data_IF_841139829832
#
_entry.id   IF_841139829832
#
_cell.length_a   1.000
_cell.length_b   1.000
_cell.length_c   1.000
_cell.angle_alpha   90.00
_cell.angle_beta   90.00
_cell.angle_gamma   90.00
#
_symmetry.space_group_name_H-M   'P 1'
#
loop_
_entity.id
_entity.type
_entity.pdbx_description
1 polymer ?
#
# COMPACT_ATOMS: atom_id res chain seq x y z
N UNK A 1 6.28 -7.64 1.61
CA UNK A 1 7.21 -7.42 0.18
C UNK A 1 6.32 -6.89 -0.60
N UNK A 2 7.55 -5.26 -1.21
CA UNK A 2 6.30 -4.73 -2.20
C UNK A 2 5.84 -5.75 -3.62
N UNK A 3 5.26 -5.24 -4.67
CA UNK A 3 4.73 -5.88 -5.49
C UNK A 3 5.38 -6.45 -6.78
N UNK A 4 5.54 -7.58 -7.22
CA UNK A 4 6.77 -7.48 -8.55
C UNK A 4 6.07 -6.97 -9.64
N UNK A 5 4.92 -6.86 -9.93
CA UNK A 5 3.81 -6.08 -10.85
C UNK A 5 5.40 -5.25 -11.17
N UNK A 6 4.74 -4.77 -12.81
CA UNK A 6 5.87 -3.61 -13.21
C UNK A 6 5.66 -2.45 -12.96
N UNK A 7 6.75 -1.70 -12.97
CA UNK A 7 6.31 0.16 -12.57
C UNK A 7 7.17 0.97 -13.27
N UNK A 8 7.08 2.19 -13.59
CA UNK A 8 7.81 3.20 -14.50
C UNK A 8 9.20 3.99 -13.49
N UNK A 9 9.91 3.87 -14.59
CA UNK A 9 11.46 4.71 -13.76
C UNK A 9 11.23 6.05 -13.37
N UNK A 10 11.27 6.91 -12.30
CA UNK A 10 10.53 8.02 -12.05
C UNK A 10 12.24 9.19 -12.35
N UNK A 11 13.05 8.50 -12.50
CA UNK A 11 14.13 8.96 -13.62
C UNK A 11 14.14 9.57 -15.13
N UNK A 12 14.24 10.32 -15.58
CA UNK A 12 14.51 10.48 -17.16
C UNK A 12 15.48 9.91 -18.09
N UNK A 13 15.36 9.24 -19.22
CA UNK A 13 16.50 8.82 -20.01
C UNK A 13 17.67 8.06 -19.17
N UNK A 14 18.38 6.96 -19.82
CA UNK A 14 19.21 7.13 -20.04
C UNK A 14 20.03 8.12 -20.70
N UNK A 15 21.13 9.28 -20.57
CA UNK A 15 21.55 9.67 -21.73
C UNK A 15 22.95 9.09 -21.40
N UNK A 16 23.86 9.05 -22.15
CA UNK A 16 24.75 8.51 -21.99
C UNK A 16 25.55 7.58 -21.07
N UNK A 17 24.99 6.03 -20.94
CA UNK A 17 25.47 5.44 -20.47
C UNK A 17 25.62 5.01 -19.08
N UNK A 18 25.12 6.36 -18.37
CA UNK A 18 25.27 6.57 -16.62
C UNK A 18 23.77 5.89 -15.85
N UNK A 19 24.05 5.20 -14.85
CA UNK A 19 22.83 4.80 -14.06
C UNK A 19 21.97 5.93 -13.44
N UNK A 20 20.85 6.39 -13.52
CA UNK A 20 20.24 7.26 -12.79
C UNK A 20 19.56 6.54 -11.41
N UNK A 21 19.91 7.52 -10.66
CA UNK A 21 19.63 7.14 -8.72
C UNK A 21 18.24 6.84 -8.99
N UNK A 22 18.17 5.45 -8.64
CA UNK A 22 16.66 5.08 -8.51
C UNK A 22 16.52 5.12 -7.15
N UNK A 23 14.51 5.46 -7.44
CA UNK A 23 13.87 5.79 -5.79
C UNK A 23 12.94 4.93 -5.47
N UNK A 24 12.61 4.59 -4.19
CA UNK A 24 11.87 3.76 -3.61
C UNK A 24 10.35 3.78 -4.33
N UNK A 25 10.29 5.17 -4.42
CA UNK A 25 8.60 5.39 -5.08
C UNK A 25 8.36 5.06 -6.36
N UNK A 26 9.46 4.55 -7.09
CA UNK A 26 8.98 3.97 -8.43
C UNK A 26 8.19 2.94 -8.40
N UNK A 27 8.26 2.22 -7.22
CA UNK A 27 7.47 1.06 -6.75
C UNK A 27 6.01 1.19 -6.73
N UNK A 28 5.76 2.77 -6.34
CA UNK A 28 4.24 3.07 -6.31
C UNK A 28 3.83 3.50 -7.53
N UNK A 29 4.12 3.28 -8.65
CA UNK A 29 4.02 4.03 -10.16
C UNK A 29 3.55 2.65 -11.06
N UNK A 30 2.41 2.55 -10.74
CA UNK A 30 2.43 0.62 -11.36
C UNK A 30 2.28 0.92 -13.05
N UNK A 31 2.98 0.17 -13.97
CA UNK A 31 2.85 0.15 -15.63
C UNK A 31 2.05 -0.67 -15.93
N UNK A 32 1.93 -2.01 -15.49
CA UNK A 32 1.66 -2.90 -15.80
C UNK A 32 1.09 -3.65 -14.48
N UNK A 33 -0.16 -4.70 -14.51
CA UNK A 33 -0.75 -5.51 -13.59
C UNK A 33 -0.31 -7.16 -14.15
N UNK A 34 -0.29 -7.07 -15.86
CA UNK A 34 -0.06 -8.45 -15.97
C UNK A 34 1.72 -8.81 -16.04
N UNK A 35 2.15 -7.70 -16.61
CA UNK A 35 3.61 -8.32 -16.84
C UNK A 35 3.98 -8.07 -14.83
N UNK A 36 5.22 -9.37 -14.11
CA UNK A 36 5.21 -9.16 -13.37
C UNK A 36 6.73 -9.86 -12.92
N UNK A 37 7.60 -9.17 -13.87
CA UNK A 37 9.01 -8.85 -12.94
C UNK A 37 9.22 -7.03 -12.64
N UNK A 38 9.92 -6.59 -11.94
CA UNK A 38 10.37 -5.55 -10.81
C UNK A 38 11.94 -5.36 -10.41
N UNK A 39 12.06 -4.22 -9.39
CA UNK A 39 13.29 -4.18 -9.44
C UNK A 39 13.88 -5.11 -8.56
N UNK A 40 12.51 -6.02 -8.01
CA UNK A 40 12.95 -7.03 -6.81
C UNK A 40 13.43 -8.63 -7.81
N UNK A 41 13.05 -8.08 -8.94
CA UNK A 41 13.67 -9.25 -9.65
C UNK A 41 12.65 -10.33 -10.56
N UNK A 42 12.56 -10.96 -11.25
CA UNK A 42 11.73 -11.87 -12.05
C UNK A 42 10.46 -12.51 -11.44
N UNK A 43 9.08 -12.87 -11.55
CA UNK A 43 8.30 -13.63 -11.67
C UNK A 43 8.61 -14.88 -10.58
N UNK A 44 9.21 -15.59 -11.56
CA UNK A 44 9.84 -16.94 -11.21
C UNK A 44 11.08 -16.75 -9.84
N UNK A 45 11.28 -15.85 -9.56
CA UNK A 45 12.28 -15.57 -8.46
C UNK A 45 11.28 -14.90 -6.82
N UNK A 46 10.01 -14.10 -7.66
CA UNK A 46 9.11 -14.15 -6.43
C UNK A 46 8.35 -15.24 -6.18
N UNK A 47 8.34 -16.45 -6.62
CA UNK A 47 7.54 -17.64 -6.81
C UNK A 47 8.60 -18.28 -5.82
N UNK A 48 9.98 -18.35 -5.96
CA UNK A 48 10.37 -19.05 -4.94
C UNK A 48 10.48 -18.58 -3.88
N UNK A 49 10.89 -17.63 -3.88
CA UNK A 49 10.65 -16.64 -2.72
C UNK A 49 9.51 -16.81 -1.51
N UNK A 50 8.22 -16.85 -2.32
CA UNK A 50 7.11 -17.09 -1.48
C UNK A 50 7.00 -18.59 -0.97
N UNK A 51 7.21 -19.86 -1.77
CA UNK A 51 7.62 -20.79 -1.72
C UNK A 51 8.46 -20.95 -0.38
N UNK A 52 9.82 -21.00 -0.58
CA UNK A 52 10.88 -20.62 0.68
C UNK A 52 9.90 -20.47 1.92
N UNK A 53 9.51 -19.15 1.86
CA UNK A 53 8.92 -18.71 2.95
C UNK A 53 8.01 -19.61 3.34
N UNK A 54 6.99 -19.70 2.91
CA UNK A 54 5.90 -20.77 3.10
C UNK A 54 6.36 -22.51 3.91
N UNK A 55 7.55 -22.78 2.78
CA UNK A 55 7.69 -23.77 3.51
C UNK A 55 8.77 -23.90 4.63
N UNK A 56 8.81 -22.37 5.66
CA UNK A 56 9.67 -22.17 6.58
C UNK A 56 8.53 -21.55 7.40
N UNK A 57 7.12 -21.56 7.36
CA UNK A 57 6.17 -21.33 8.32
C UNK A 57 6.31 -19.70 8.22
N UNK A 58 6.37 -19.01 7.21
CA UNK A 58 6.63 -17.50 7.08
C UNK A 58 5.90 -16.98 6.16
N UNK A 59 4.74 -16.60 6.33
CA UNK A 59 3.73 -15.66 5.55
C UNK A 59 4.26 -14.58 4.84
N UNK A 60 3.97 -14.86 3.51
CA UNK A 60 4.20 -13.17 2.85
C UNK A 60 2.79 -12.65 2.62
N UNK A 61 3.13 -11.27 2.69
CA UNK A 61 2.16 -10.62 2.43
C UNK A 61 2.94 -9.40 1.36
N UNK A 62 1.99 -9.29 0.41
CA UNK A 62 2.52 -8.11 -0.77
C UNK A 62 1.51 -6.60 -0.70
N UNK A 63 2.57 -5.61 -0.46
CA UNK A 63 2.14 -4.02 -0.58
C UNK A 63 1.67 -3.47 -2.05
N UNK A 64 0.13 -4.05 -2.40
CA UNK A 64 -0.27 -3.25 -3.95
C UNK A 64 -0.57 -2.22 -3.42
N UNK A 65 -0.10 -1.81 -4.83
CA UNK A 65 -1.30 0.00 -5.49
C UNK A 65 -2.02 -0.74 -6.51
N UNK A 66 -3.68 -0.71 -6.00
CA UNK A 66 -4.75 -0.95 -6.58
C UNK A 66 -4.99 0.56 -7.42
N UNK A 67 -5.41 1.36 -6.66
CA UNK A 67 -5.77 2.51 -7.11
C UNK A 67 -5.87 4.05 -8.45
N UNK A 68 -4.38 3.43 -8.73
CA UNK A 68 -3.69 4.61 -9.98
C UNK A 68 -2.60 3.56 -10.33
N UNK A 69 -2.39 4.40 -11.88
CA UNK A 69 -0.82 4.11 -12.73
C UNK A 69 -0.13 4.75 -12.65
N UNK A 70 0.69 4.97 -13.04
CA UNK A 70 2.02 5.77 -12.95
C UNK A 70 1.51 7.99 -13.85
N UNK A 71 2.17 8.75 -13.37
CA UNK A 71 2.22 10.30 -14.15
C UNK A 71 3.51 9.78 -15.22
N UNK A 72 3.15 10.82 -16.16
CA UNK A 72 3.51 11.45 -16.85
C UNK A 72 4.85 11.66 -16.44
N UNK A 73 5.71 11.19 -16.00
CA UNK A 73 7.05 11.01 -15.79
C UNK A 73 7.99 10.60 -16.55
N UNK A 74 7.97 9.00 -17.16
CA UNK A 74 9.01 8.49 -18.01
C UNK A 74 7.96 7.53 -18.74
N UNK A 75 8.41 7.12 -19.57
CA UNK A 75 7.96 5.97 -20.42
C UNK A 75 8.41 4.63 -20.52
N UNK A 76 9.41 4.45 -19.94
CA UNK A 76 10.50 3.13 -19.05
C UNK A 76 9.95 2.83 -18.40
N UNK A 77 9.77 1.25 -18.06
CA UNK A 77 9.36 0.19 -17.22
C UNK A 77 10.74 -0.84 -16.94
N UNK A 78 10.09 -1.76 -16.08
CA UNK A 78 11.27 -2.53 -15.57
C UNK A 78 10.87 -3.58 -16.57
N UNK A 79 10.06 -3.87 -16.99
CA UNK A 79 9.24 -5.29 -17.74
C UNK A 79 9.67 -4.66 -19.15
N UNK A 80 10.26 -3.28 -19.63
CA UNK A 80 10.27 -2.72 -21.04
C UNK A 80 8.55 -2.64 -21.58
N UNK A 81 7.95 -2.96 -20.54
CA UNK A 81 5.87 -2.65 -21.02
C UNK A 81 6.05 -1.23 -21.98
N UNK A 82 5.43 -1.32 -22.97
CA UNK A 82 5.34 0.18 -24.03
C UNK A 82 4.30 0.76 -23.15
N UNK A 83 4.09 2.30 -22.64
CA UNK A 83 3.26 2.29 -22.40
C UNK A 83 3.30 4.10 -22.32
N UNK A 84 2.24 5.33 -22.29
CA UNK A 84 2.61 6.61 -22.69
C UNK A 84 1.39 7.33 -21.63
N UNK A 85 1.68 7.30 -20.43
CA UNK A 85 0.62 8.06 -19.39
C UNK A 85 0.12 9.32 -19.74
N UNK A 86 0.89 10.04 -20.98
CA UNK A 86 0.32 11.40 -21.29
C UNK A 86 -1.42 11.49 -22.21
N UNK A 87 -1.24 10.31 -22.84
CA UNK A 87 -2.23 9.60 -24.05
C UNK A 87 -2.87 8.74 -23.34
N UNK A 88 -2.68 8.34 -22.01
CA UNK A 88 -3.65 6.89 -21.31
C UNK A 88 -3.55 5.73 -21.95
N UNK A 89 -2.42 5.55 -22.57
CA UNK A 89 -2.00 4.58 -23.44
C UNK A 89 -1.10 3.37 -22.54
N UNK A 90 -2.15 2.22 -22.29
CA UNK A 90 -1.36 1.18 -21.18
C UNK A 90 -1.99 0.18 -21.68
N UNK A 91 -0.97 -0.87 -22.01
CA UNK A 91 -1.15 -2.35 -22.26
C UNK A 91 -2.33 -3.12 -21.60
N UNK A 92 -2.57 -2.87 -20.42
CA UNK A 92 -3.97 -3.26 -19.45
C UNK A 92 -5.01 -3.07 -19.16
N UNK A 93 -5.38 -1.50 -19.80
CA UNK A 93 -6.23 -0.29 -19.12
C UNK A 93 -6.67 0.65 -20.72
N UNK A 94 -7.53 0.57 -21.22
CA UNK A 94 -8.51 1.58 -21.97
C UNK A 94 -8.61 3.45 -21.56
N UNK A 95 -8.42 4.42 -21.80
CA UNK A 95 -8.69 5.47 -21.52
C UNK A 95 -10.04 5.36 -20.84
N UNK A 96 -11.17 4.38 -21.22
CA UNK A 96 -12.35 4.87 -20.02
C UNK A 96 -12.24 3.79 -19.17
N UNK A 97 -10.83 3.59 -18.48
CA UNK A 97 -10.57 2.56 -17.72
C UNK A 97 -9.82 3.81 -16.21
N UNK A 98 -10.13 4.36 -16.86
CA UNK A 98 -9.58 5.96 -16.19
C UNK A 98 -10.42 6.90 -15.49
N UNK A 99 -10.43 7.35 -14.26
CA UNK A 99 -11.03 8.30 -13.74
C UNK A 99 -11.50 9.24 -14.75
N UNK A 100 -12.76 9.94 -14.62
CA UNK A 100 -12.68 11.08 -15.48
C UNK A 100 -12.23 12.26 -14.40
N UNK A 101 -11.51 13.49 -15.45
CA UNK A 101 -10.90 14.89 -14.66
C UNK A 101 -11.67 15.18 -14.26
N UNK A 102 -13.15 15.23 -14.75
CA UNK A 102 -14.34 16.27 -14.23
C UNK A 102 -15.25 15.84 -13.12
N UNK A 103 -14.33 14.86 -12.23
CA UNK A 103 -14.74 14.17 -11.02
C UNK A 103 -13.91 15.33 -9.82
N UNK A 104 -12.65 15.27 -10.11
CA UNK A 104 -11.75 16.33 -9.28
C UNK A 104 -12.56 17.65 -9.48
N UNK A 105 -12.62 18.13 -8.14
CA UNK A 105 -12.97 19.50 -7.45
C UNK A 105 -11.86 20.56 -8.16
N UNK A 106 -10.40 20.44 -7.84
CA UNK A 106 -9.80 20.97 -8.11
C UNK A 106 -8.93 21.61 -9.10
N UNK A 107 -8.32 22.92 -9.99
CA UNK A 107 -8.33 23.27 -11.27
C UNK A 107 -6.95 22.82 -11.73
N UNK A 108 -6.19 22.09 -10.77
CA UNK A 108 -4.91 21.24 -11.32
C UNK A 108 -5.30 19.97 -11.38
N UNK A 109 -6.40 19.73 -11.36
CA UNK A 109 -7.00 17.94 -11.20
C UNK A 109 -6.10 17.01 -10.46
N UNK A 110 -4.91 17.86 -9.35
CA UNK A 110 -4.56 17.24 -8.11
C UNK A 110 -5.42 17.50 -6.96
N UNK A 111 -4.68 16.63 -5.92
CA UNK A 111 -4.93 16.99 -4.59
C UNK A 111 -4.28 18.32 -4.33
N UNK A 112 -4.71 19.32 -3.62
CA UNK A 112 -4.45 20.73 -3.10
C UNK A 112 -4.70 20.67 -1.40
N UNK A 113 -5.87 20.22 -0.86
CA UNK A 113 -5.74 20.07 0.38
C UNK A 113 -6.00 18.56 1.12
N UNK A 114 -5.21 17.76 1.28
CA UNK A 114 -4.90 16.46 1.95
C UNK A 114 -6.01 16.40 3.06
N UNK A 115 -6.87 17.51 3.67
CA UNK A 115 -7.98 17.18 4.79
C UNK A 115 -9.19 17.08 3.82
N UNK A 116 -9.35 17.54 2.88
CA UNK A 116 -10.44 17.22 1.83
C UNK A 116 -10.62 16.07 1.45
N UNK A 117 -11.39 14.73 1.84
CA UNK A 117 -11.75 13.60 1.44
C UNK A 117 -12.31 13.41 0.11
N UNK A 118 -12.98 14.42 -0.40
CA UNK A 118 -13.51 14.35 -1.56
C UNK A 118 -12.16 14.88 -2.65
N UNK A 119 -11.22 15.42 -2.78
CA UNK A 119 -9.87 15.36 -3.57
C UNK A 119 -9.08 14.25 -3.32
N UNK A 120 -8.95 13.74 -1.77
CA UNK A 120 -8.45 12.24 -1.33
C UNK A 120 -9.19 11.22 -2.46
N UNK A 121 -10.34 11.38 -2.75
CA UNK A 121 -11.02 10.25 -3.04
C UNK A 121 -11.72 10.27 -5.17
N UNK A 122 -11.27 11.51 -5.59
CA UNK A 122 -11.54 12.17 -6.73
C UNK A 122 -10.27 12.74 -7.86
N UNK A 123 -9.25 13.40 -6.82
CA UNK A 123 -8.52 13.77 -7.48
C UNK A 123 -7.51 13.00 -7.99
N UNK A 124 -5.92 13.20 -8.61
CA UNK A 124 -5.06 12.55 -8.55
C UNK A 124 -3.92 12.81 -7.89
N UNK A 125 -3.12 12.08 -7.49
CA UNK A 125 -1.72 12.73 -6.69
C UNK A 125 -0.73 12.68 -7.27
N UNK A 126 -0.03 14.21 -7.34
CA UNK A 126 1.58 14.03 -8.02
C UNK A 126 0.89 13.50 -9.70
N UNK A 127 0.33 14.08 -10.38
CA UNK A 127 -0.03 13.23 -11.79
C UNK A 127 -0.52 11.88 -12.04
N UNK A 128 -0.27 11.00 -10.75
CA UNK A 128 -1.05 9.51 -10.85
C UNK A 128 -1.85 9.56 -11.38
N UNK A 129 -2.22 8.63 -12.72
CA UNK A 129 -3.81 8.54 -13.32
C UNK A 129 -4.35 7.49 -12.60
N UNK A 130 -5.95 7.72 -12.16
CA UNK A 130 -6.71 7.05 -11.42
C UNK A 130 -7.34 6.04 -12.22
N UNK A 131 -7.14 4.75 -11.49
CA UNK A 131 -8.24 3.82 -12.02
C UNK A 131 -9.45 4.19 -11.70
N UNK A 132 -10.41 3.98 -12.48
CA UNK A 132 -11.87 4.01 -12.29
C UNK A 132 -12.18 2.40 -11.31
N UNK A 133 -11.94 1.79 -10.74
CA UNK A 133 -12.38 0.84 -10.47
C UNK A 133 -13.94 0.06 -10.16
N UNK A 134 -14.68 1.01 -10.74
CA UNK A 134 -16.46 0.57 -11.59
C UNK A 134 -15.97 -0.64 -12.71
N UNK A 135 -14.77 -0.04 -13.44
CA UNK A 135 -14.59 -0.45 -14.61
C UNK A 135 -14.51 -2.07 -14.21
N UNK A 136 -15.69 -2.52 -15.09
CA UNK A 136 -15.38 -4.19 -15.19
C UNK A 136 -13.98 -5.05 -15.80
N UNK A 137 -12.93 -3.98 -16.80
CA UNK A 137 -12.08 -4.32 -17.14
C UNK A 137 -10.71 -3.88 -15.83
N UNK A 138 -10.90 -3.09 -15.13
CA UNK A 138 -10.07 -2.92 -14.09
C UNK A 138 -10.32 -3.55 -13.01
N UNK A 139 -11.40 -4.11 -12.50
CA UNK A 139 -11.57 -5.07 -12.00
C UNK A 139 -11.16 -6.41 -12.48
N UNK A 140 -11.06 -7.04 -13.43
CA UNK A 140 -10.53 -8.15 -14.18
C UNK A 140 -9.36 -8.05 -14.16
N UNK A 141 -8.55 -6.75 -14.48
CA UNK A 141 -7.30 -7.00 -14.56
C UNK A 141 -6.51 -6.95 -12.86
N UNK A 142 -6.93 -6.30 -12.47
CA UNK A 142 -6.66 -6.23 -10.80
C UNK A 142 -6.98 -7.28 -9.96
N UNK A 143 -7.99 -8.14 -10.12
CA UNK A 143 -8.48 -9.30 -9.26
C UNK A 143 -7.99 -10.26 -10.02
N UNK A 144 -7.37 -10.48 -11.48
CA UNK A 144 -6.59 -11.54 -12.00
C UNK A 144 -5.06 -11.43 -11.68
N UNK A 145 -4.63 -9.77 -10.88
CA UNK A 145 -3.38 -10.15 -10.72
C UNK A 145 -2.99 -10.24 -9.39
N UNK A 146 -4.04 -10.45 -8.63
CA UNK A 146 -4.63 -10.70 -6.77
C UNK A 146 -4.42 -11.84 -7.55
N UNK A 147 -5.31 -12.36 -7.85
CA UNK A 147 -5.75 -14.26 -7.80
C UNK A 147 -4.08 -14.43 -8.10
N UNK A 148 -3.18 -14.08 -9.53
CA UNK A 148 -2.15 -14.62 -9.67
C UNK A 148 -1.08 -14.37 -8.55
N UNK A 149 -0.75 -13.82 -7.73
CA UNK A 149 -0.37 -13.54 -6.86
C UNK A 149 -0.21 -14.79 -5.41
N UNK A 150 -1.72 -14.78 -5.17
CA UNK A 150 -2.64 -16.13 -4.33
C UNK A 150 -1.64 -17.31 -4.87
N UNK A 151 -2.01 -18.03 -5.63
CA UNK A 151 -0.95 -18.65 -6.79
C UNK A 151 -0.19 -19.15 -6.56
N UNK A 152 0.83 -17.78 -6.60
CA UNK A 152 2.17 -17.71 -6.23
C UNK A 152 2.85 -17.77 -4.93
N UNK A 153 2.19 -18.15 -4.00
CA UNK A 153 1.98 -18.88 -2.38
C UNK A 153 1.89 -17.37 -1.45
N UNK A 154 1.29 -15.98 -1.79
CA UNK A 154 1.05 -14.72 -1.44
C UNK A 154 0.17 -14.88 -0.35
N UNK A 155 -0.32 -15.16 0.80
CA UNK A 155 -1.24 -15.32 2.22
C UNK A 155 -1.92 -14.06 2.49
N UNK A 156 -1.51 -12.64 1.76
CA UNK A 156 -2.93 -11.64 1.92
C UNK A 156 -1.49 -10.09 1.74
N UNK A 157 -2.59 -9.22 1.60
CA UNK A 157 -2.44 -8.14 0.75
C UNK A 157 -2.06 -6.20 1.48
N UNK A 158 -1.23 -6.02 1.16
CA UNK A 158 -1.15 -4.53 1.87
C UNK A 158 -1.68 -3.74 1.07
N UNK A 159 -3.01 -3.44 1.39
CA UNK A 159 -3.48 -1.95 0.05
C UNK A 159 -2.72 -0.86 0.05
N UNK A 160 -2.18 -0.36 -0.68
CA UNK A 160 -1.42 0.57 -0.45
C UNK A 160 -2.18 1.73 -0.67
N UNK A 161 -2.78 3.12 -0.03
CA UNK A 161 -3.28 4.79 -0.35
C UNK A 161 -4.92 3.74 0.08
N UNK A 162 -5.20 2.89 0.78
CA UNK A 162 -6.49 2.98 0.94
C UNK A 162 -7.41 4.18 1.16
N UNK A 163 -7.02 4.82 1.88
CA UNK A 163 -7.58 6.18 1.97
C UNK A 163 -8.05 6.99 0.88
N UNK A 164 -7.38 6.52 -0.24
CA UNK A 164 -7.90 7.24 -1.44
C UNK A 164 -8.77 5.79 -2.50
N UNK A 165 -8.81 5.43 -1.76
CA UNK A 165 -10.03 4.56 -2.47
C UNK A 165 -11.83 4.68 -2.16
N UNK A 166 -12.78 4.71 -2.65
CA UNK A 166 -13.89 4.65 -2.47
C UNK A 166 -14.22 3.21 -2.22
N UNK A 167 -14.62 3.19 -0.72
CA UNK A 167 -15.21 1.82 -0.62
C UNK A 167 -16.02 0.23 -1.27
N UNK A 168 -17.04 0.57 -1.30
CA UNK A 168 -17.40 -0.04 -2.22
C UNK A 168 -16.95 -0.62 -3.22
N UNK A 169 -16.15 0.50 -4.15
CA UNK A 169 -15.30 -0.06 -5.21
C UNK A 169 -14.10 -0.64 -5.15
N UNK A 170 -13.41 -0.41 -3.48
CA UNK A 170 -12.55 -1.46 -3.00
C UNK A 170 -13.16 -2.92 -3.09
N UNK A 171 -14.48 -3.09 -2.01
CA UNK A 171 -14.70 -4.29 -2.10
C UNK A 171 -15.01 -5.42 -3.56
N UNK A 172 -15.19 -4.74 -4.80
CA UNK A 172 -15.58 -4.95 -5.95
C UNK A 172 -14.38 -5.95 -6.56
N UNK A 173 -13.30 -5.04 -6.47
CA UNK A 173 -11.50 -5.66 -6.41
C UNK A 173 -11.45 -6.97 -5.81
N UNK A 174 -12.11 -6.66 -4.14
CA UNK A 174 -11.61 -7.73 -2.95
C UNK A 174 -12.03 -9.47 -3.25
N UNK A 175 -13.20 -8.71 -3.76
CA UNK A 175 -14.53 -10.02 -4.10
C UNK A 175 -13.86 -11.04 -5.21
N UNK A 176 -12.78 -10.09 -6.18
CA UNK A 176 -12.12 -11.31 -6.68
C UNK A 176 -11.03 -12.18 -6.30
N UNK A 177 -10.73 -11.86 -5.02
CA UNK A 177 -9.68 -12.82 -4.49
C UNK A 177 -10.43 -14.37 -4.35
N UNK A 178 -9.24 -15.23 -4.14
CA UNK A 178 -9.62 -16.44 -4.14
C UNK A 178 -9.45 -16.89 -2.66
N UNK A 179 -11.18 -17.74 -2.31
CA UNK A 179 -11.08 -17.49 -1.07
C UNK A 179 -9.78 -18.39 -0.17
N UNK A 180 -9.04 -19.06 -0.44
CA UNK A 180 -8.01 -19.62 -0.27
C UNK A 180 -6.60 -19.24 -0.73
N UNK A 181 -5.44 -18.63 -0.02
CA UNK A 181 -4.53 -18.60 -0.41
C UNK A 181 -3.05 -19.86 -0.53
N UNK A 182 -3.73 -20.98 0.23
CA UNK A 182 -3.49 -22.05 -0.03
C UNK A 182 -3.71 -23.21 -0.84
N UNK A 183 -2.85 -23.59 -1.89
CA UNK A 183 -3.24 -24.83 -2.83
C UNK A 183 -3.39 -26.17 -2.03
N UNK A 184 -4.29 -26.95 -2.08
CA UNK A 184 -4.34 -27.99 -1.16
C UNK A 184 -3.87 -27.90 0.52
N UNK A 185 -4.36 -27.02 1.03
CA UNK A 185 -4.35 -26.70 2.17
C UNK A 185 -5.51 -27.77 3.43
N UNK A 186 -5.54 -28.79 4.25
CA UNK A 186 -6.79 -28.92 5.00
C UNK A 186 -7.41 -28.39 5.48
N UNK A 187 -6.56 -26.64 6.37
CA UNK A 187 -6.95 -25.77 6.62
C UNK A 187 -7.13 -24.51 5.72
N UNK A 188 -7.53 -24.30 5.29
CA UNK A 188 -7.81 -22.96 3.80
C UNK A 188 -7.46 -21.54 4.26
N UNK A 189 -6.51 -20.90 4.63
CA UNK A 189 -6.45 -19.53 4.57
C UNK A 189 -6.88 -18.26 3.73
N UNK A 190 -7.74 -18.01 4.61
CA UNK A 190 -7.92 -16.72 4.28
C UNK A 190 -7.35 -15.60 4.09
N UNK A 191 -7.50 -14.89 2.79
CA UNK A 191 -6.49 -13.55 2.53
C UNK A 191 -6.37 -12.74 3.38
N UNK A 192 -5.68 -12.45 4.22
CA UNK A 192 -5.47 -11.20 5.02
C UNK A 192 -5.24 -9.83 4.54
N UNK A 193 -6.20 -8.65 4.45
CA UNK A 193 -6.36 -7.83 4.15
C UNK A 193 -5.56 -6.56 4.91
N UNK A 194 -4.67 -5.72 4.78
CA UNK A 194 -3.94 -4.87 5.36
C UNK A 194 -4.42 -3.42 4.84
N UNK A 195 -5.01 -2.58 5.66
CA UNK A 195 -5.31 -0.99 4.86
C UNK A 195 -4.67 0.24 5.21
N UNK A 196 -4.18 0.78 4.40
CA UNK A 196 -2.80 1.62 4.78
C UNK A 196 -3.71 3.31 4.44
N UNK A 197 -4.25 3.61 5.03
CA UNK A 197 -5.08 4.74 5.06
C UNK A 197 -5.41 6.04 6.00
N UNK A 198 -4.04 6.36 6.50
CA UNK A 198 -3.39 7.23 7.28
C UNK A 198 -4.22 8.89 7.34
N UNK A 199 -4.59 9.11 6.51
CA UNK A 199 -5.61 10.25 5.34
C UNK A 199 -7.05 10.37 5.68
N UNK A 200 -7.79 8.56 5.94
CA UNK A 200 -8.95 8.63 5.97
C UNK A 200 -9.36 9.17 7.34
N UNK A 201 -10.79 9.65 7.27
CA UNK A 201 -11.57 10.55 8.64
C UNK A 201 -12.38 9.25 9.28
N UNK A 202 -13.01 9.31 10.35
CA UNK A 202 -13.22 8.17 11.32
C UNK A 202 -14.41 8.10 10.50
N UNK A 203 -15.24 7.84 10.07
CA UNK A 203 -16.48 7.59 9.09
C UNK A 203 -16.33 6.63 8.02
N UNK A 204 -14.73 6.83 7.21
CA UNK A 204 -14.16 6.00 6.27
C UNK A 204 -13.43 4.98 6.86
N UNK A 205 -12.96 5.66 7.79
CA UNK A 205 -11.77 4.20 8.33
C UNK A 205 -13.02 3.14 8.65
N UNK A 206 -14.39 3.09 9.58
CA UNK A 206 -15.17 2.31 9.66
C UNK A 206 -15.59 1.48 8.53
N UNK A 207 -15.88 2.18 7.13
CA UNK A 207 -16.27 1.32 5.74
C UNK A 207 -15.03 0.27 5.97
N UNK A 208 -13.78 1.32 5.51
CA UNK A 208 -12.76 0.13 5.38
C UNK A 208 -12.27 -0.71 6.51
N UNK A 209 -12.59 -0.44 7.33
CA UNK A 209 -12.78 -1.37 8.76
C UNK A 209 -13.08 -2.82 8.32
N UNK A 210 -14.57 -2.87 7.42
CA UNK A 210 -15.31 -4.26 7.20
C UNK A 210 -14.41 -4.81 6.03
N UNK A 211 -13.52 -3.96 4.78
CA UNK A 211 -12.80 -5.10 4.17
C UNK A 211 -11.40 -5.63 4.46
N UNK A 212 -10.91 -5.29 5.67
CA UNK A 212 -9.75 -5.44 6.05
C UNK A 212 -9.35 -5.10 7.43
N UNK A 213 -7.99 -5.44 7.98
CA UNK A 213 -7.17 -4.52 8.97
C UNK A 213 -6.44 -4.01 8.47
N UNK A 214 -7.45 -2.20 9.71
CA UNK A 214 -6.24 -0.89 8.81
C UNK A 214 -4.69 -1.33 10.13
N UNK A 215 -4.20 -0.32 9.30
CA UNK A 215 -2.79 0.28 10.09
C UNK A 215 -3.42 1.18 10.80
N UNK A 216 -3.16 1.46 12.82
CA UNK A 216 -2.89 2.49 13.19
C UNK A 216 -1.07 2.83 13.78
N UNK A 217 -1.47 4.11 13.31
CA UNK A 217 -0.15 4.67 13.57
C UNK A 217 -0.21 5.91 15.05
N UNK A 218 -1.64 6.11 15.88
CA UNK A 218 -1.70 6.53 16.75
C UNK A 218 -1.04 5.58 17.65
N UNK A 219 -1.09 4.74 18.01
CA UNK A 219 -0.51 4.11 19.37
C UNK A 219 1.31 4.79 19.46
N UNK A 220 1.82 4.05 18.03
CA UNK A 220 3.36 4.63 17.87
C UNK A 220 3.60 6.15 18.31
N UNK A 221 2.59 6.72 18.04
CA UNK A 221 2.85 8.28 18.29
C UNK A 221 2.58 8.88 19.75
N UNK A 222 1.33 7.93 20.12
CA UNK A 222 1.71 8.64 22.05
C UNK A 222 2.56 7.92 22.42
N UNK A 223 3.23 6.87 21.94
CA UNK A 223 4.49 6.28 22.76
C UNK A 223 5.53 7.24 22.56
N UNK A 224 5.96 7.49 21.16
CA UNK A 224 6.86 9.09 20.74
C UNK A 224 6.05 10.13 22.14
N UNK A 225 5.23 10.72 21.88
CA UNK A 225 5.32 11.51 22.76
C UNK A 225 5.29 11.64 24.79
N UNK A 226 5.26 9.86 24.93
CA UNK A 226 5.31 9.87 26.00
C UNK A 226 7.28 9.65 26.22
N UNK A 227 7.72 9.38 25.07
CA UNK A 227 9.25 9.54 25.10
C UNK A 227 9.82 10.61 25.04
N UNK A 228 9.42 11.45 24.29
CA UNK A 228 9.76 13.20 24.15
C UNK A 228 9.58 13.89 25.53
N UNK A 229 8.52 13.54 26.49
CA UNK A 229 7.87 13.98 27.60
C UNK A 229 7.03 14.83 27.45
N UNK A 230 6.23 14.91 26.09
CA UNK A 230 5.19 15.78 25.80
C UNK A 230 4.03 14.76 26.07
N UNK A 231 4.18 13.77 26.83
CA UNK A 231 2.98 12.93 27.67
C UNK A 231 3.71 12.12 28.96
N UNK A 232 2.92 11.63 29.28
CA UNK A 232 3.20 10.36 30.64
C UNK A 232 2.70 8.95 30.22
N UNK A 233 3.20 7.71 31.10
CA UNK A 233 2.91 6.71 30.56
C UNK A 233 1.54 6.25 31.46
N UNK A 234 1.11 7.19 32.71
CA UNK A 234 -0.19 7.24 32.75
C UNK A 234 -1.45 7.85 32.03
N UNK A 235 -1.20 9.08 31.36
CA UNK A 235 -2.36 9.37 30.21
C UNK A 235 -2.55 8.11 29.02
N UNK A 236 -1.61 8.01 28.49
CA UNK A 236 -1.26 6.21 27.66
C UNK A 236 -2.26 5.37 28.14
N UNK A 237 -1.31 4.39 29.63
CA UNK A 237 -2.63 3.75 30.07
C UNK A 237 -3.81 3.98 30.27
N UNK A 238 -4.67 5.00 30.68
CA UNK A 238 -5.73 5.89 30.93
C UNK A 238 -6.45 6.07 29.45
N UNK A 239 -5.89 6.19 28.43
CA UNK A 239 -6.45 6.44 26.66
C UNK A 239 -7.53 5.77 26.65
N UNK A 240 -8.75 5.15 27.10
CA UNK A 240 -9.89 4.54 26.99
C UNK A 240 -9.90 4.29 25.43
N UNK A 241 -9.64 5.70 24.20
CA UNK A 241 -9.80 5.51 23.17
C UNK A 241 -8.77 4.76 22.34
N UNK A 242 -7.61 4.60 23.06
CA UNK A 242 -6.73 3.92 22.15
C UNK A 242 -6.69 2.34 22.28
N UNK A 243 -7.17 2.14 23.82
CA UNK A 243 -7.46 0.71 24.08
C UNK A 243 -8.90 0.43 23.57
N UNK A 244 -9.85 0.84 23.08
CA UNK A 244 -11.17 0.41 22.71
C UNK A 244 -10.85 -0.78 21.38
N UNK A 245 -11.35 -1.51 21.98
CA UNK A 245 -11.14 -2.80 20.64
C UNK A 245 -11.84 -2.01 19.71
N UNK A 246 -10.83 -1.13 18.16
CA UNK A 246 -10.90 -0.63 17.49
C UNK A 246 -10.38 -2.30 15.73
N UNK A 247 -11.19 -1.77 14.79
CA UNK A 247 -10.71 -2.90 13.60
C UNK A 247 -9.42 -2.67 13.18
N UNK A 248 -8.58 -2.03 13.92
CA UNK A 248 -7.66 -1.97 13.91
C UNK A 248 -6.40 -2.79 14.29
N UNK A 249 -6.42 -3.90 13.71
CA UNK A 249 -5.30 -4.74 14.18
C UNK A 249 -3.86 -5.09 14.01
N UNK A 250 -3.36 -4.03 13.25
CA UNK A 250 -2.21 -4.01 12.91
C UNK A 250 -1.57 -2.45 13.42
N UNK A 251 -0.31 -2.70 14.35
CA UNK A 251 0.11 -1.44 14.33
C UNK A 251 1.52 -1.22 14.12
N UNK A 252 1.74 0.42 13.37
CA UNK A 252 2.82 0.35 13.09
C UNK A 252 3.39 2.11 13.00
N UNK A 253 4.95 2.26 13.09
CA UNK A 253 5.13 3.87 13.31
C UNK A 253 4.70 4.56 11.98
N UNK A 254 4.36 5.44 11.81
CA UNK A 254 3.88 6.22 10.92
C UNK A 254 5.44 6.63 10.48
N UNK A 255 5.26 6.74 8.84
CA UNK A 255 6.23 6.52 7.59
C UNK A 255 6.87 8.40 7.56
N UNK A 256 5.74 9.26 8.14
CA UNK A 256 5.87 10.78 8.26
C UNK A 256 6.24 11.20 9.33
N UNK A 257 6.82 10.85 10.21
CA UNK A 257 8.13 11.04 11.23
C UNK A 257 9.48 10.95 10.54
N UNK A 258 9.75 11.98 10.11
CA UNK A 258 10.91 11.56 9.35
C UNK A 258 12.23 11.20 9.93
N UNK A 259 12.25 11.88 11.49
CA UNK A 259 12.96 11.68 12.50
C UNK A 259 12.68 10.01 13.15
N UNK A 260 12.00 9.27 13.05
CA UNK A 260 11.83 7.89 13.44
C UNK A 260 12.18 7.17 12.52
N UNK A 261 11.73 7.53 11.11
CA UNK A 261 11.48 6.82 9.88
C UNK A 261 13.30 6.55 9.44
N UNK A 262 14.11 8.15 9.67
CA UNK A 262 15.38 7.58 9.42
C UNK A 262 16.31 7.51 9.81
N UNK A 263 16.38 7.59 11.62
CA UNK A 263 17.30 7.58 12.43
C UNK A 263 18.00 8.40 12.38
N UNK A 264 17.49 9.85 12.04
CA UNK A 264 18.50 10.45 11.99
C UNK A 264 20.06 10.65 13.05
N UNK A 265 19.72 10.32 14.50
CA UNK A 265 20.08 10.53 15.83
C UNK A 265 20.24 9.35 16.51
N UNK A 266 21.08 8.78 17.48
CA UNK A 266 21.00 8.17 18.10
C UNK A 266 19.78 7.71 19.21
N UNK A 267 19.27 9.48 19.78
CA UNK A 267 17.82 9.04 20.48
C UNK A 267 16.57 8.46 19.12
N UNK A 268 16.67 9.54 18.30
CA UNK A 268 16.10 8.68 17.66
C UNK A 268 15.61 6.94 17.26
N UNK A 269 17.01 6.18 17.25
CA UNK A 269 16.80 4.84 17.12
C UNK A 269 16.44 4.57 18.38
N UNK A 270 16.89 4.92 19.70
CA UNK A 270 16.11 3.91 21.04
C UNK A 270 14.63 4.70 20.83
N UNK A 271 14.39 5.60 20.49
CA UNK A 271 13.17 5.82 20.79
C UNK A 271 12.05 5.01 20.18
N UNK A 272 12.90 4.27 18.34
CA UNK A 272 12.04 3.47 17.47
C UNK A 272 12.30 1.97 18.08
N UNK A 273 13.16 1.85 19.03
CA UNK A 273 13.35 0.51 19.71
C UNK A 273 12.51 0.47 20.78
N UNK A 274 12.07 1.16 21.48
CA UNK A 274 11.09 1.05 22.24
C UNK A 274 9.68 1.14 22.08
N UNK A 275 9.43 2.57 20.63
CA UNK A 275 7.86 1.75 20.56
C UNK A 275 7.85 0.88 20.23
N UNK A 276 8.71 -0.06 19.50
CA UNK A 276 8.76 -1.50 18.98
C UNK A 276 8.49 -2.53 20.05
N UNK A 277 9.37 -2.05 20.83
CA UNK A 277 8.93 -3.15 22.30
C UNK A 277 7.89 -2.67 22.81
N UNK A 278 6.94 -1.76 23.09
CA UNK A 278 5.59 -1.50 23.47
C UNK A 278 4.64 -2.31 22.08
N UNK A 279 4.82 -2.04 20.94
CA UNK A 279 3.95 -2.99 20.13
C UNK A 279 3.85 -4.03 20.22
N UNK A 280 5.03 -4.79 20.67
CA UNK A 280 5.43 -6.42 20.33
C UNK A 280 5.09 -6.75 21.58
N UNK A 281 4.92 -5.68 22.73
CA UNK A 281 4.51 -6.81 24.03
C UNK A 281 2.72 -6.36 24.60
N UNK A 282 1.81 -5.42 23.81
CA UNK A 282 0.79 -5.46 23.62
C UNK A 282 -0.03 -7.05 23.58
N UNK A 283 -1.43 -7.07 24.45
CA UNK A 283 -1.81 -8.14 24.37
C UNK A 283 -2.61 -8.26 23.21
N UNK A 284 -2.53 -7.54 21.79
CA UNK A 284 -3.47 -7.36 20.91
C UNK A 284 -3.37 -6.93 19.85
N UNK A 285 -3.19 -6.81 18.92
CA UNK A 285 -2.98 -6.55 17.41
C UNK A 285 -1.54 -7.14 17.30
N UNK A 286 -1.33 -6.92 16.09
CA UNK A 286 -0.28 -7.50 15.20
C UNK A 286 0.86 -6.03 14.71
N UNK A 287 2.16 -6.30 15.19
CA UNK A 287 2.97 -5.07 15.04
C UNK A 287 3.86 -5.36 13.73
N UNK A 288 3.58 -3.92 12.95
CA UNK A 288 4.16 -3.96 11.29
C UNK A 288 5.69 -3.23 12.08
N UNK A 289 6.77 -4.32 11.74
CA UNK A 289 7.82 -3.74 11.80
C UNK A 289 8.39 -3.56 10.53
N UNK A 290 9.01 -2.15 10.38
CA UNK A 290 9.55 -1.44 9.16
C UNK A 290 11.46 -2.01 9.25
N UNK A 291 11.47 -2.85 8.10
CA UNK A 291 13.08 -3.28 8.44
C UNK A 291 13.71 -1.92 7.50
#
# INVERSE_FOLDING_TARGET
VSAPNDHAFKTGRALDGRLQYRHYTERYQPVSFTKLDSASGTFEQFKRMARTCNDNNIRVYVDVVLGHTTANTSRESYCHTDFDAKNLHFKDFTSSDFMSSGRCSTPSGNVEDYRDQSQLLWCRERGWLRLNLRSENVQRVLGGFLQRLQLAGVSGFKIAYADRLDVYDLERVLDKLLPSTTVNDHRPLTPFVILDAPLATLDRLQGLASLGSLINFTLAGQVDRVLRRFDTWRRFHDDAQLWKPLPDKVFSIPRRTRALAREDRKEDFWRRVMIHMVTMFLPRGIPLIYS
#
